data_IF_906554380579
#
_entry.id   IF_906554380579
#
_cell.length_a   1.000
_cell.length_b   1.000
_cell.length_c   1.000
_cell.angle_alpha   90.00
_cell.angle_beta   90.00
_cell.angle_gamma   90.00
#
_symmetry.space_group_name_H-M   'P 1'
#
loop_
_entity.id
_entity.type
_entity.pdbx_description
1 polymer ?
#
# COMPACT_ATOMS: atom_id res chain seq x y z
N UNK A 1 -2.45 67.60 45.12
CA UNK A 1 -1.84 66.44 45.47
C UNK A 1 -2.29 65.54 44.77
N UNK A 2 -1.62 64.37 44.63
CA UNK A 2 -1.95 62.93 43.74
C UNK A 2 -3.05 62.43 44.43
N UNK A 3 -4.02 62.18 42.97
CA UNK A 3 -5.56 61.33 42.97
C UNK A 3 -4.40 59.62 42.89
N UNK A 4 -4.99 59.06 43.81
CA UNK A 4 -4.64 57.47 43.67
C UNK A 4 -5.11 56.91 42.70
N UNK A 5 -4.99 56.41 41.35
CA UNK A 5 -5.78 55.41 40.49
C UNK A 5 -5.48 54.09 41.20
N UNK A 6 -6.50 53.47 41.41
CA UNK A 6 -6.88 52.32 41.53
C UNK A 6 -7.13 51.48 40.16
N UNK A 7 -5.66 50.67 40.25
CA UNK A 7 -5.90 49.90 39.31
C UNK A 7 -6.93 48.22 39.10
N UNK A 8 -7.43 48.58 38.21
CA UNK A 8 -8.64 47.31 38.11
C UNK A 8 -7.82 46.15 37.81
N UNK A 9 -7.63 45.16 38.53
CA UNK A 9 -7.08 43.70 38.46
C UNK A 9 -8.30 42.89 37.81
N UNK A 10 -8.26 42.46 36.28
CA UNK A 10 -8.76 41.45 35.91
C UNK A 10 -8.18 40.33 35.97
N UNK A 11 -8.80 39.39 36.68
CA UNK A 11 -8.43 38.39 36.74
C UNK A 11 -9.24 37.08 35.82
N UNK A 12 -8.01 36.80 34.87
CA UNK A 12 -8.29 36.03 33.57
C UNK A 12 -7.89 34.24 34.04
N UNK A 13 -8.66 33.85 34.19
CA UNK A 13 -9.40 32.37 34.57
C UNK A 13 -9.03 31.42 33.58
N UNK A 14 -7.76 31.06 32.75
CA UNK A 14 -7.28 30.06 31.82
C UNK A 14 -7.79 29.09 32.41
N UNK A 15 -9.34 28.44 32.01
CA UNK A 15 -9.48 26.85 32.32
C UNK A 15 -9.21 26.20 30.95
N UNK A 16 -7.88 25.19 31.66
CA UNK A 16 -7.41 24.12 30.07
C UNK A 16 -8.46 22.74 30.62
N UNK A 17 -8.99 22.98 28.85
CA UNK A 17 -9.53 21.70 28.53
C UNK A 17 -8.77 20.58 27.87
N UNK A 18 -8.63 19.84 29.41
CA UNK A 18 -7.94 18.96 28.45
C UNK A 18 -8.14 17.66 28.38
N UNK A 19 -8.29 18.25 26.29
CA UNK A 19 -8.78 17.29 25.25
C UNK A 19 -8.00 15.73 25.77
N UNK A 20 -8.97 15.26 25.95
CA UNK A 20 -8.26 13.25 26.37
C UNK A 20 -8.74 13.23 24.58
N UNK A 21 -7.71 13.16 23.90
CA UNK A 21 -7.80 12.37 22.41
C UNK A 21 -7.41 11.05 22.83
N UNK A 22 -8.29 10.07 22.96
CA UNK A 22 -8.38 8.84 22.73
C UNK A 22 -7.85 8.29 21.28
N UNK A 23 -6.64 8.06 20.91
CA UNK A 23 -6.32 7.51 19.55
C UNK A 23 -6.69 6.54 19.97
N UNK A 24 -8.08 6.13 19.05
CA UNK A 24 -8.00 5.21 17.82
C UNK A 24 -6.95 5.05 17.22
N UNK A 25 -5.80 3.86 17.23
CA UNK A 25 -5.22 3.71 16.68
C UNK A 25 -6.13 2.34 15.55
N UNK A 26 -6.31 3.16 14.19
CA UNK A 26 -6.96 2.42 13.06
C UNK A 26 -6.31 1.02 13.12
N UNK A 27 -6.94 0.12 12.92
CA UNK A 27 -6.18 -1.43 12.80
C UNK A 27 -5.93 -1.60 11.29
N UNK A 28 -4.76 -1.64 11.25
CA UNK A 28 -4.32 -1.68 9.38
C UNK A 28 -4.72 -2.94 9.02
N UNK A 29 -5.69 -2.57 8.26
CA UNK A 29 -6.02 -3.73 7.24
C UNK A 29 -5.16 -4.39 6.25
N UNK A 30 -5.48 -5.30 5.99
CA UNK A 30 -4.47 -6.34 4.86
C UNK A 30 -5.04 -6.65 3.48
N UNK A 31 -4.55 -6.63 2.51
CA UNK A 31 -5.48 -7.16 1.05
C UNK A 31 -4.47 -7.98 0.60
N UNK A 32 -4.76 -9.00 -0.25
CA UNK A 32 -3.54 -9.40 -0.69
C UNK A 32 -3.52 -10.26 -2.62
N UNK A 33 -3.54 -10.18 -3.30
CA UNK A 33 -3.61 -10.09 -5.19
C UNK A 33 -2.78 -11.13 -5.03
N UNK A 34 -2.86 -11.82 -5.79
CA UNK A 34 -1.96 -12.71 -6.93
C UNK A 34 -1.93 -12.48 -8.08
N UNK A 35 -0.85 -13.40 -9.09
CA UNK A 35 -0.81 -13.52 -10.22
C UNK A 35 -0.07 -14.76 -10.60
N UNK A 36 -0.61 -14.69 -12.06
CA UNK A 36 0.16 -16.56 -12.25
C UNK A 36 -0.02 -16.36 -14.14
N UNK A 37 1.28 -16.66 -14.58
CA UNK A 37 1.49 -16.60 -15.58
C UNK A 37 1.93 -17.60 -16.19
N UNK A 38 1.76 -18.40 -17.16
CA UNK A 38 2.22 -19.36 -18.06
C UNK A 38 2.56 -19.53 -19.58
N UNK A 39 3.68 -20.01 -19.64
CA UNK A 39 4.06 -19.24 -21.29
C UNK A 39 4.40 -20.87 -21.87
N UNK A 40 3.66 -21.09 -22.83
CA UNK A 40 3.62 -22.48 -23.51
C UNK A 40 4.83 -22.03 -24.98
N UNK A 41 5.86 -22.08 -25.17
CA UNK A 41 6.65 -22.01 -26.06
C UNK A 41 5.98 -22.53 -27.68
N UNK A 42 5.97 -24.00 -27.30
CA UNK A 42 5.55 -25.42 -28.63
C UNK A 42 4.25 -24.87 -29.11
N UNK A 43 3.64 -24.12 -28.64
CA UNK A 43 2.18 -23.66 -28.81
C UNK A 43 2.05 -22.11 -29.40
N UNK A 44 3.09 -21.52 -28.87
CA UNK A 44 3.35 -20.13 -28.98
C UNK A 44 2.27 -19.86 -27.78
N UNK A 45 1.90 -19.80 -27.14
CA UNK A 45 0.59 -19.41 -25.75
C UNK A 45 0.77 -18.98 -24.68
N UNK A 46 -0.28 -18.11 -23.98
CA UNK A 46 -0.13 -17.61 -22.75
C UNK A 46 -0.88 -17.74 -22.05
N UNK A 47 -0.90 -18.18 -20.74
CA UNK A 47 -2.18 -17.83 -20.27
C UNK A 47 -2.19 -17.07 -18.85
N UNK A 48 -2.62 -16.24 -18.40
CA UNK A 48 -2.53 -15.52 -16.84
C UNK A 48 -4.23 -15.30 -16.25
N UNK A 49 -3.91 -15.88 -14.87
CA UNK A 49 -4.93 -15.32 -14.34
C UNK A 49 -4.35 -15.21 -12.96
N UNK A 50 -5.27 -14.55 -12.18
CA UNK A 50 -5.10 -14.21 -10.71
C UNK A 50 -6.56 -13.71 -9.98
N UNK A 51 -5.90 -13.31 -8.76
CA UNK A 51 -6.84 -12.39 -7.85
C UNK A 51 -6.50 -11.09 -8.03
N UNK A 52 -7.07 -10.24 -8.51
CA UNK A 52 -6.78 -8.60 -8.38
C UNK A 52 -6.32 -8.15 -6.98
N UNK A 53 -5.59 -7.05 -6.53
CA UNK A 53 -5.10 -6.22 -5.59
C UNK A 53 -6.26 -5.35 -5.31
N UNK A 54 -7.08 -4.78 -4.58
CA UNK A 54 -8.19 -3.58 -4.32
C UNK A 54 -7.41 -3.57 -3.18
N UNK A 55 -6.84 -2.25 -3.33
CA UNK A 55 -6.30 -0.92 -2.04
C UNK A 55 -7.15 -0.22 -1.95
N UNK A 56 -8.12 -0.63 -0.52
CA UNK A 56 -9.09 0.68 0.22
C UNK A 56 -8.41 2.17 0.68
N UNK A 57 -7.53 1.85 1.07
CA UNK A 57 -6.70 3.44 1.50
C UNK A 57 -5.30 3.20 1.16
N UNK A 58 -4.30 4.36 1.18
CA UNK A 58 -2.82 4.49 0.42
C UNK A 58 -2.30 3.02 1.68
N UNK A 59 -1.74 2.55 1.25
CA UNK A 59 -0.72 1.46 2.23
C UNK A 59 0.75 0.97 1.55
N UNK A 60 1.44 -0.05 2.29
CA UNK A 60 2.67 -0.70 1.74
C UNK A 60 2.21 -1.82 1.58
N UNK A 61 3.40 -2.15 0.48
CA UNK A 61 3.50 -3.94 0.25
C UNK A 61 4.50 -4.47 1.47
N UNK A 62 3.79 -5.52 2.10
CA UNK A 62 5.26 -5.59 3.34
C UNK A 62 5.00 -7.08 3.25
N UNK A 63 4.06 -7.89 2.41
CA UNK A 63 5.03 -9.39 1.90
C UNK A 63 4.64 -9.47 0.58
N UNK A 64 5.38 -10.02 -0.09
CA UNK A 64 5.92 -11.10 -1.35
C UNK A 64 6.38 -12.30 -1.30
N UNK A 65 5.47 -13.53 -2.22
CA UNK A 65 5.29 -14.72 -1.68
C UNK A 65 5.21 -15.21 -3.46
N UNK A 66 5.85 -16.43 -3.88
CA UNK A 66 5.99 -17.43 -4.76
C UNK A 66 7.45 -17.33 -5.30
N UNK A 67 7.22 -17.88 -6.47
CA UNK A 67 8.10 -18.13 -7.40
C UNK A 67 8.04 -17.56 -8.63
N UNK A 68 8.50 -16.55 -9.33
CA UNK A 68 8.52 -16.08 -10.13
C UNK A 68 10.13 -14.96 -10.17
N UNK A 69 10.36 -14.83 -11.46
CA UNK A 69 11.55 -13.87 -11.86
C UNK A 69 11.48 -12.27 -11.38
N UNK A 70 10.35 -12.10 -11.17
CA UNK A 70 10.00 -10.60 -11.14
C UNK A 70 8.45 -10.44 -11.69
N UNK A 71 7.87 -8.96 -11.10
CA UNK A 71 6.47 -9.03 -11.31
C UNK A 71 6.52 -7.27 -11.61
N UNK A 72 5.34 -7.07 -12.26
CA UNK A 72 4.91 -5.75 -12.10
C UNK A 72 3.54 -5.83 -11.55
N UNK A 73 3.40 -4.47 -10.85
CA UNK A 73 1.97 -4.30 -10.41
C UNK A 73 1.17 -2.88 -11.31
N UNK A 74 0.19 -3.69 -11.79
CA UNK A 74 -0.45 -2.64 -13.15
C UNK A 74 -1.90 -1.87 -12.62
N UNK A 75 -1.61 -0.91 -12.79
CA UNK A 75 -3.01 -0.11 -12.42
C UNK A 75 -4.18 -0.30 -13.34
N UNK A 76 -5.05 0.89 -13.52
CA UNK A 76 -5.96 1.31 -14.80
C UNK A 76 -5.25 1.51 -15.93
N UNK A 77 -5.86 1.39 -17.45
CA UNK A 77 -5.85 1.69 -18.72
C UNK A 77 -3.74 1.03 -18.51
N UNK A 78 -3.62 -0.30 -18.37
CA UNK A 78 -2.39 -0.69 -18.19
C UNK A 78 -1.06 -0.17 -17.51
N UNK A 79 -1.43 0.64 -17.00
CA UNK A 79 -0.09 1.75 -16.67
C UNK A 79 0.80 0.90 -15.55
N UNK A 80 2.37 0.82 -15.23
CA UNK A 80 3.12 0.19 -14.58
C UNK A 80 3.07 1.00 -13.83
N UNK A 81 2.43 0.79 -12.05
CA UNK A 81 2.83 1.61 -11.11
C UNK A 81 4.02 1.18 -10.09
N UNK A 82 4.28 -0.18 -10.49
CA UNK A 82 5.38 -0.88 -9.79
C UNK A 82 6.13 -1.77 -10.69
N UNK A 83 7.59 -2.30 -11.12
CA UNK A 83 8.45 -3.22 -12.02
C UNK A 83 9.42 -3.55 -10.87
N UNK A 84 9.20 -4.65 -10.60
CA UNK A 84 10.03 -5.69 -9.51
C UNK A 84 10.71 -6.68 -10.69
N UNK A 85 12.17 -6.93 -10.62
CA UNK A 85 13.24 -7.47 -11.02
C UNK A 85 13.17 -8.81 -10.16
N UNK A 86 13.41 -8.43 -9.16
CA UNK A 86 13.55 -9.21 -7.55
C UNK A 86 11.96 -8.78 -6.40
N UNK A 87 11.35 -10.16 -6.84
CA UNK A 87 10.29 -9.97 -5.60
C UNK A 87 10.05 -9.11 -4.10
N UNK A 88 11.58 -9.52 -3.44
CA UNK A 88 11.82 -8.32 -1.77
C UNK A 88 12.23 -7.09 -2.33
N UNK A 89 12.20 -5.98 -3.65
CA UNK A 89 12.49 -5.51 -3.53
C UNK A 89 10.78 -4.39 -3.82
N UNK A 90 10.16 -5.17 -3.75
CA UNK A 90 9.13 -4.48 -3.75
C UNK A 90 8.37 -4.38 -1.98
N UNK A 91 8.81 -5.01 -1.40
CA UNK A 91 8.74 -5.35 0.75
C UNK A 91 9.13 -3.36 0.62
N UNK A 92 8.09 -2.70 0.86
CA UNK A 92 8.39 -1.11 1.55
C UNK A 92 7.53 -0.24 0.46
N UNK A 93 7.30 -0.98 -0.73
CA UNK A 93 6.69 0.46 -1.73
C UNK A 93 5.79 0.48 -1.36
N UNK A 94 5.42 1.81 -1.32
CA UNK A 94 3.99 2.29 -1.09
C UNK A 94 3.05 2.60 -2.61
N UNK A 95 2.01 1.98 -1.85
CA UNK A 95 0.76 1.53 -2.81
C UNK A 95 -0.02 2.62 -2.77
N UNK A 96 -0.79 3.49 -3.30
CA UNK A 96 -1.99 4.59 -3.35
C UNK A 96 -3.22 3.60 -3.16
N UNK A 97 -4.08 4.08 -2.80
CA UNK A 97 -5.56 3.40 -3.02
C UNK A 97 -6.00 3.14 -4.14
N UNK A 98 -6.34 1.86 -4.34
CA UNK A 98 -6.76 1.56 -5.98
C UNK A 98 -6.88 -0.38 -6.05
N UNK A 99 -7.56 -0.20 -7.48
CA UNK A 99 -7.24 -1.57 -8.18
C UNK A 99 -6.59 -2.19 -8.93
N UNK A 100 -5.78 -2.99 -8.69
CA UNK A 100 -4.30 -3.58 -9.65
C UNK A 100 -4.53 -4.96 -9.82
N UNK A 101 -3.93 -4.85 -10.40
CA UNK A 101 -3.59 -6.41 -11.34
C UNK A 101 -2.02 -6.86 -11.08
N UNK A 102 -1.78 -8.12 -10.38
CA UNK A 102 0.01 -8.56 -10.51
C UNK A 102 0.04 -9.32 -12.08
N UNK A 103 1.00 -8.68 -12.51
CA UNK A 103 1.50 -9.41 -13.84
C UNK A 103 3.07 -9.64 -13.40
N UNK A 104 3.07 -11.31 -13.19
CA UNK A 104 4.29 -12.14 -13.00
C UNK A 104 5.48 -11.89 -14.62
N UNK A 105 6.81 -11.49 -14.07
CA UNK A 105 7.28 -11.74 -15.49
C UNK A 105 7.68 -12.82 -15.67
N UNK A 106 8.11 -13.07 -16.83
CA UNK A 106 8.33 -14.61 -17.89
C UNK A 106 10.09 -15.00 -17.63
N UNK A 107 10.56 -16.00 -17.23
CA UNK A 107 12.05 -16.04 -17.67
C UNK A 107 11.75 -17.31 -19.08
N UNK A 108 12.86 -17.86 -19.50
CA UNK A 108 12.91 -18.67 -20.74
C UNK A 108 13.08 -20.22 -20.12
N UNK A 109 13.43 -19.92 -18.82
CA UNK A 109 13.74 -21.55 -17.88
C UNK A 109 12.48 -22.22 -17.05
N UNK A 110 11.58 -20.74 -16.59
CA UNK A 110 10.51 -21.55 -16.24
C UNK A 110 8.98 -21.11 -16.63
N UNK A 111 8.26 -22.37 -16.84
CA UNK A 111 6.91 -22.03 -17.66
C UNK A 111 5.73 -21.41 -16.90
N UNK A 112 6.00 -21.57 -15.63
CA UNK A 112 5.15 -21.17 -14.44
C UNK A 112 5.65 -20.37 -13.62
N UNK A 113 4.86 -18.93 -13.28
CA UNK A 113 5.34 -18.27 -12.31
C UNK A 113 4.29 -17.74 -11.73
N UNK A 114 4.47 -17.64 -10.80
CA UNK A 114 3.53 -17.26 -9.86
C UNK A 114 3.96 -16.34 -8.51
N UNK A 115 3.29 -15.57 -8.00
CA UNK A 115 3.78 -14.36 -7.13
C UNK A 115 2.10 -13.71 -6.25
N UNK A 116 1.90 -14.04 -4.93
CA UNK A 116 1.57 -13.52 -4.00
C UNK A 116 1.77 -11.88 -3.79
N UNK A 117 1.19 -10.88 -3.44
CA UNK A 117 1.73 -9.04 -3.04
C UNK A 117 0.60 -8.86 -2.14
N UNK A 118 0.83 -8.51 -0.88
CA UNK A 118 0.27 -8.53 0.39
C UNK A 118 0.46 -6.96 0.54
N UNK A 119 -0.54 -6.26 0.95
CA UNK A 119 -0.46 -4.97 1.21
C UNK A 119 -1.14 -4.47 2.31
N UNK A 120 -0.60 -3.79 3.56
CA UNK A 120 -0.80 -3.33 4.86
C UNK A 120 -1.21 -1.71 4.14
N UNK A 121 -2.79 -1.34 4.76
CA UNK A 121 -3.61 0.10 4.43
C UNK A 121 -4.07 0.68 5.70
#
# INVERSE_FOLDING_TARGET
MRKLKLLTGVALVAALVLETQVGMSALAGQVTGTGTRIENDVFQSSKQWGRGLSVPQSGQITRVMGGTYGFQIVGLNDEIVGDFLFPEQAVGFALPAGDYTIRPLVCRIHRHHHVEVTVEY
#
